data_IF_363358849871
#
_entry.id   IF_363358849871
#
_cell.length_a   1.000
_cell.length_b   1.000
_cell.length_c   1.000
_cell.angle_alpha   90.00
_cell.angle_beta   90.00
_cell.angle_gamma   90.00
#
_symmetry.space_group_name_H-M   'P 1'
#
loop_
_entity.id
_entity.type
_entity.pdbx_description
1 polymer ?
#
# COMPACT_ATOMS: atom_id res chain seq x y z
N UNK A 1 -24.14 -15.88 -51.29
CA UNK A 1 -23.17 -16.69 -49.95
C UNK A 1 -21.65 -15.67 -50.04
N UNK A 2 -21.69 -14.81 -48.66
CA UNK A 2 -20.55 -13.88 -48.91
C UNK A 2 -19.63 -14.71 -47.16
N UNK A 3 -18.41 -15.04 -48.00
CA UNK A 3 -17.79 -15.75 -46.96
C UNK A 3 -17.03 -14.57 -45.74
N UNK A 4 -17.14 -14.11 -44.82
CA UNK A 4 -16.55 -13.43 -44.02
C UNK A 4 -15.20 -13.60 -43.31
N UNK A 5 -14.24 -13.26 -43.57
CA UNK A 5 -12.59 -13.57 -43.36
C UNK A 5 -12.40 -12.91 -42.19
N UNK A 6 -12.08 -13.26 -40.95
CA UNK A 6 -11.80 -12.23 -39.77
C UNK A 6 -10.77 -12.66 -39.15
N UNK A 7 -9.93 -11.31 -39.46
CA UNK A 7 -8.33 -11.32 -38.96
C UNK A 7 -7.97 -11.66 -37.47
N UNK A 8 -7.40 -12.91 -37.06
CA UNK A 8 -7.07 -13.56 -35.82
C UNK A 8 -6.00 -12.22 -35.83
N UNK A 9 -6.24 -11.76 -34.51
CA UNK A 9 -5.57 -10.34 -33.92
C UNK A 9 -4.35 -11.18 -33.06
N UNK A 10 -3.41 -11.85 -33.17
CA UNK A 10 -2.65 -12.55 -31.50
C UNK A 10 -2.58 -11.44 -30.67
N UNK A 11 -2.80 -12.24 -29.32
CA UNK A 11 -2.80 -12.24 -28.26
C UNK A 11 -1.71 -12.09 -27.62
N UNK A 12 -0.96 -10.90 -27.59
CA UNK A 12 0.58 -10.70 -27.47
C UNK A 12 0.73 -11.24 -25.94
N UNK A 13 1.30 -12.58 -26.05
CA UNK A 13 1.46 -13.39 -24.60
C UNK A 13 2.07 -12.10 -23.53
N UNK A 14 2.23 -12.65 -22.37
CA UNK A 14 2.27 -11.66 -21.27
C UNK A 14 4.13 -11.69 -21.75
N UNK A 15 4.33 -10.16 -21.69
CA UNK A 15 5.94 -10.42 -21.89
C UNK A 15 6.60 -10.38 -20.24
N UNK A 16 6.89 -11.68 -20.37
CA UNK A 16 7.77 -12.00 -19.12
C UNK A 16 9.03 -11.19 -18.89
N UNK A 17 9.52 -10.91 -17.95
CA UNK A 17 11.08 -9.86 -17.63
C UNK A 17 11.64 -10.73 -18.23
N UNK A 18 12.60 -9.68 -18.75
CA UNK A 18 13.87 -10.77 -19.18
C UNK A 18 14.84 -9.80 -18.04
N UNK A 19 16.19 -10.95 -17.88
CA UNK A 19 17.33 -10.36 -16.84
C UNK A 19 18.18 -11.68 -17.31
N UNK A 20 19.55 -10.77 -17.47
CA UNK A 20 20.73 -11.07 -17.89
C UNK A 20 21.73 -10.87 -16.81
N UNK A 21 22.37 -11.63 -16.23
CA UNK A 21 23.53 -11.42 -15.52
C UNK A 21 22.89 -10.41 -14.20
N UNK A 22 21.69 -10.65 -13.71
CA UNK A 22 20.99 -9.69 -12.74
C UNK A 22 20.53 -8.31 -13.08
N UNK A 23 20.46 -7.90 -14.85
CA UNK A 23 20.53 -6.77 -15.26
C UNK A 23 18.74 -7.06 -15.71
N UNK A 24 17.97 -6.54 -15.36
CA UNK A 24 16.34 -6.37 -15.89
C UNK A 24 16.20 -5.72 -16.94
N UNK A 25 16.09 -5.92 -18.32
CA UNK A 25 16.14 -5.24 -19.54
C UNK A 25 14.42 -4.56 -19.58
N UNK A 26 13.68 -5.34 -19.38
CA UNK A 26 12.22 -4.70 -19.30
C UNK A 26 11.59 -5.34 -17.67
N UNK A 27 10.74 -4.23 -17.49
CA UNK A 27 10.19 -4.21 -16.17
C UNK A 27 8.79 -4.69 -16.87
N UNK A 28 8.17 -5.74 -15.44
CA UNK A 28 7.00 -5.82 -16.23
C UNK A 28 5.36 -4.44 -15.33
N UNK A 29 4.50 -4.38 -16.05
CA UNK A 29 3.53 -3.38 -15.37
C UNK A 29 3.54 -3.79 -13.64
N UNK A 30 3.39 -4.61 -13.13
CA UNK A 30 3.53 -5.03 -11.96
C UNK A 30 4.56 -4.42 -11.10
N UNK A 31 6.09 -4.59 -11.49
CA UNK A 31 6.91 -3.97 -11.19
C UNK A 31 7.48 -2.63 -11.48
N UNK A 32 6.41 -1.81 -12.01
CA UNK A 32 5.96 -0.75 -11.84
C UNK A 32 5.57 -0.28 -10.61
N UNK A 33 4.16 -1.05 -10.69
CA UNK A 33 3.38 -0.47 -9.43
C UNK A 33 3.88 -0.90 -7.86
N UNK A 34 5.03 -1.42 -7.74
CA UNK A 34 5.83 -1.90 -6.80
C UNK A 34 6.85 -0.51 -6.21
N UNK A 35 7.30 0.08 -7.17
CA UNK A 35 7.97 1.13 -7.44
C UNK A 35 7.19 2.71 -6.65
N UNK A 36 5.94 2.79 -7.39
CA UNK A 36 4.83 3.42 -6.87
C UNK A 36 3.77 3.29 -5.22
N UNK A 37 4.27 2.14 -4.59
CA UNK A 37 4.12 2.43 -2.65
C UNK A 37 4.21 3.74 -2.47
N UNK A 38 3.03 4.17 -1.90
CA UNK A 38 2.63 5.42 -1.46
C UNK A 38 3.77 5.57 -0.03
N UNK A 39 4.62 5.90 -0.16
CA UNK A 39 5.51 5.92 0.92
C UNK A 39 5.57 7.60 1.21
N UNK A 40 5.06 8.39 1.72
CA UNK A 40 5.34 9.38 2.00
C UNK A 40 4.15 9.28 3.59
N UNK A 41 4.66 9.38 4.66
CA UNK A 41 3.89 9.54 5.46
C UNK A 41 3.11 10.43 6.03
N UNK A 42 1.98 10.62 6.31
CA UNK A 42 0.80 11.76 6.56
C UNK A 42 0.97 11.93 7.63
N UNK A 43 0.81 13.15 7.90
CA UNK A 43 0.43 13.69 9.46
C UNK A 43 -0.79 13.60 10.34
N UNK A 44 -0.80 12.89 11.01
CA UNK A 44 -2.29 12.39 11.76
C UNK A 44 -2.79 12.87 13.33
N UNK A 45 -3.87 13.14 13.35
CA UNK A 45 -3.97 13.37 15.14
C UNK A 45 -4.77 12.31 15.74
N UNK A 46 -4.76 12.30 16.92
CA UNK A 46 -5.11 10.85 17.30
C UNK A 46 -5.71 11.92 19.07
N UNK A 47 -7.27 11.46 19.12
CA UNK A 47 -7.82 11.29 20.57
C UNK A 47 -7.96 10.68 21.10
N UNK A 48 -7.46 10.22 22.77
CA UNK A 48 -7.85 8.83 23.26
C UNK A 48 -9.15 9.72 24.45
N UNK A 49 -9.83 9.12 24.56
CA UNK A 49 -11.08 9.57 25.03
C UNK A 49 -11.21 8.25 25.61
N UNK A 50 -11.58 8.29 26.99
CA UNK A 50 -12.06 7.38 28.01
C UNK A 50 -13.18 7.67 29.16
N UNK A 51 -13.96 7.01 29.83
CA UNK A 51 -14.71 7.17 30.50
C UNK A 51 -14.16 7.46 31.73
N UNK A 52 -14.40 8.87 32.18
CA UNK A 52 -14.15 9.34 33.53
C UNK A 52 -14.04 8.82 34.88
N UNK A 53 -14.61 8.05 34.77
CA UNK A 53 -14.88 6.62 35.61
C UNK A 53 -13.19 5.66 35.92
N UNK A 54 -12.84 5.60 34.47
CA UNK A 54 -11.73 5.07 34.24
C UNK A 54 -10.35 5.75 33.41
N UNK A 55 -10.51 6.84 34.32
CA UNK A 55 -9.58 7.84 33.49
C UNK A 55 -8.15 7.52 33.55
N UNK A 56 -7.58 6.72 35.13
CA UNK A 56 -6.33 5.62 35.02
C UNK A 56 -6.02 5.00 33.75
N UNK A 57 -6.90 4.40 33.02
CA UNK A 57 -6.71 3.65 32.00
C UNK A 57 -6.03 4.70 30.49
N UNK A 58 -6.71 5.44 30.59
CA UNK A 58 -6.18 6.48 29.57
C UNK A 58 -4.40 6.68 29.25
N UNK A 59 -3.35 6.34 30.53
CA UNK A 59 -2.29 6.38 30.06
C UNK A 59 -2.11 4.84 29.54
N UNK A 60 -2.07 4.15 29.84
CA UNK A 60 -2.58 2.27 29.60
C UNK A 60 -2.43 2.06 27.71
N UNK A 61 -3.95 2.81 27.47
CA UNK A 61 -4.03 2.44 26.10
C UNK A 61 -3.29 3.64 25.32
N UNK A 62 -3.04 4.69 26.04
CA UNK A 62 -1.60 5.53 25.64
C UNK A 62 -0.33 4.70 25.28
N UNK A 63 0.18 4.06 26.32
CA UNK A 63 1.43 3.41 26.23
C UNK A 63 1.14 1.95 25.08
N UNK A 64 0.16 1.37 25.28
CA UNK A 64 -0.48 0.12 23.99
C UNK A 64 -0.88 0.59 22.96
N UNK A 65 -1.08 2.12 22.38
CA UNK A 65 -1.27 2.18 21.12
C UNK A 65 -0.14 2.75 20.29
N UNK A 66 0.46 1.66 19.21
CA UNK A 66 1.25 2.30 18.27
C UNK A 66 1.00 3.46 17.55
N UNK A 67 -0.74 4.03 17.60
CA UNK A 67 -0.79 5.24 16.86
C UNK A 67 -0.20 6.40 18.02
N UNK A 68 -0.93 6.41 19.21
CA UNK A 68 -0.60 7.55 20.22
C UNK A 68 0.82 7.72 19.68
N UNK A 69 1.77 6.61 20.09
CA UNK A 69 3.20 7.10 20.17
C UNK A 69 3.67 7.10 18.92
N UNK A 70 3.79 7.13 18.27
CA UNK A 70 3.66 7.54 16.72
C UNK A 70 3.31 8.66 15.95
N UNK A 71 2.55 9.44 16.07
CA UNK A 71 1.70 10.67 15.95
C UNK A 71 3.13 11.69 15.48
N UNK A 72 3.64 11.58 16.52
CA UNK A 72 4.70 12.54 16.12
C UNK A 72 5.97 12.20 14.86
N UNK A 73 6.09 10.87 14.55
CA UNK A 73 6.67 10.45 13.77
C UNK A 73 5.96 9.28 12.92
N UNK A 74 4.87 9.95 11.94
CA UNK A 74 4.25 8.99 11.29
C UNK A 74 4.85 8.00 10.49
N UNK A 75 4.49 6.35 10.21
CA UNK A 75 5.16 5.62 9.36
C UNK A 75 4.42 5.23 8.12
N UNK A 76 5.71 5.47 6.89
CA UNK A 76 4.98 5.10 5.57
C UNK A 76 4.39 3.84 5.52
N UNK A 77 3.43 3.60 5.52
CA UNK A 77 2.59 2.36 5.05
C UNK A 77 2.65 1.07 6.45
N UNK A 78 2.50 1.12 7.51
CA UNK A 78 2.54 0.24 7.86
C UNK A 78 2.09 -0.17 9.50
N UNK A 79 1.01 1.17 9.90
CA UNK A 79 0.21 0.63 11.06
C UNK A 79 -1.66 1.46 10.67
N UNK A 80 -1.99 0.82 10.50
CA UNK A 80 -3.30 0.24 11.00
C UNK A 80 -4.37 1.47 10.45
N UNK A 81 -4.34 2.18 9.88
CA UNK A 81 -5.18 3.49 9.38
C UNK A 81 -5.93 2.98 8.02
N UNK A 82 -6.79 2.52 8.12
CA UNK A 82 -8.07 1.92 7.53
C UNK A 82 -8.75 3.74 7.59
N UNK A 83 -8.40 4.11 6.49
CA UNK A 83 -9.59 5.11 5.58
C UNK A 83 -10.43 5.25 5.34
N UNK A 84 -11.53 5.09 6.21
CA UNK A 84 -13.19 5.22 5.20
C UNK A 84 -13.48 6.53 4.39
#
# INVERSE_FOLDING_TARGET
MASLILPVIPAGGQAHALEIFGVKLFKSRADKDRESVVTEPQDYDVTVDVDPATREMESVIKAASSLWRKRDEPAAGAAGLIVL
#
